data_IF_795710673280
#
_entry.id   IF_795710673280
#
_cell.length_a   1.000
_cell.length_b   1.000
_cell.length_c   1.000
_cell.angle_alpha   90.00
_cell.angle_beta   90.00
_cell.angle_gamma   90.00
#
_symmetry.space_group_name_H-M   'P 1'
#
loop_
_entity.id
_entity.type
_entity.pdbx_description
1 polymer ?
#
# COMPACT_ATOMS: atom_id res chain seq x y z
N UNK A 1 -17.69 9.16 -34.67
CA UNK A 1 -18.30 10.54 -33.66
C UNK A 1 -19.40 10.05 -32.60
N UNK A 2 -18.02 9.35 -31.72
CA UNK A 2 -18.85 8.83 -30.10
C UNK A 2 -18.71 10.14 -29.79
N UNK A 3 -19.98 10.87 -29.14
CA UNK A 3 -20.01 12.06 -28.15
C UNK A 3 -19.12 11.45 -26.72
N UNK A 4 -18.26 12.55 -26.75
CA UNK A 4 -17.34 12.77 -26.04
C UNK A 4 -18.11 13.48 -25.12
N UNK A 5 -19.38 13.26 -24.33
CA UNK A 5 -20.21 14.16 -23.33
C UNK A 5 -18.90 14.21 -21.76
N UNK A 6 -18.43 15.39 -22.10
CA UNK A 6 -17.56 15.78 -20.78
C UNK A 6 -18.91 16.64 -19.65
N UNK A 7 -18.82 16.52 -18.80
CA UNK A 7 -19.75 17.20 -17.80
C UNK A 7 -18.58 17.85 -16.68
N UNK A 8 -19.22 18.51 -15.89
CA UNK A 8 -18.98 19.62 -14.70
C UNK A 8 -19.40 18.63 -13.79
N UNK A 9 -18.24 18.35 -12.93
CA UNK A 9 -18.35 17.28 -12.02
C UNK A 9 -17.47 18.55 -10.75
N UNK A 10 -17.87 17.94 -9.47
CA UNK A 10 -17.73 18.74 -8.14
C UNK A 10 -16.94 17.53 -7.26
N UNK A 11 -15.76 17.80 -6.69
CA UNK A 11 -15.59 16.72 -5.48
C UNK A 11 -14.98 17.39 -4.57
N UNK A 12 -14.86 17.43 -3.38
CA UNK A 12 -14.17 17.98 -2.45
C UNK A 12 -13.70 19.70 -2.66
N UNK A 13 -15.13 20.22 -2.92
CA UNK A 13 -15.00 21.84 -3.45
C UNK A 13 -14.16 21.86 -4.67
N UNK A 14 -13.72 21.04 -5.37
CA UNK A 14 -13.40 21.83 -6.81
C UNK A 14 -14.33 21.23 -7.79
N UNK A 15 -14.52 22.15 -8.37
CA UNK A 15 -15.32 21.71 -9.94
C UNK A 15 -14.41 21.57 -10.97
N UNK A 16 -14.30 20.47 -11.77
CA UNK A 16 -13.92 20.45 -13.35
C UNK A 16 -14.33 19.48 -14.48
N UNK A 17 -14.36 19.57 -15.21
CA UNK A 17 -14.43 19.06 -16.31
C UNK A 17 -13.86 18.07 -16.79
N UNK A 18 -14.64 16.74 -16.64
CA UNK A 18 -14.48 15.78 -16.72
C UNK A 18 -14.99 14.80 -17.52
N UNK A 19 -14.32 13.73 -18.10
CA UNK A 19 -15.36 12.66 -18.58
C UNK A 19 -15.74 11.01 -17.60
N UNK A 20 -17.34 11.09 -17.28
CA UNK A 20 -17.25 9.89 -15.95
C UNK A 20 -18.07 9.22 -16.99
N UNK A 21 -18.36 9.13 -18.02
CA UNK A 21 -19.04 8.06 -18.39
C UNK A 21 -18.06 6.80 -19.08
N UNK A 22 -16.71 7.04 -19.71
CA UNK A 22 -15.38 6.45 -20.15
C UNK A 22 -15.19 5.42 -19.04
N UNK A 23 -14.97 4.02 -19.51
CA UNK A 23 -14.81 2.87 -18.27
C UNK A 23 -13.37 3.28 -18.18
N UNK A 24 -12.06 3.86 -18.87
CA UNK A 24 -10.66 3.75 -18.45
C UNK A 24 -9.87 4.98 -19.15
N UNK A 25 -9.30 5.59 -18.80
CA UNK A 25 -8.34 7.02 -19.38
C UNK A 25 -7.65 6.36 -20.41
N UNK A 26 -7.49 4.92 -21.47
CA UNK A 26 -7.45 4.84 -22.45
C UNK A 26 -8.21 5.66 -23.40
N UNK A 27 -9.61 5.44 -22.86
CA UNK A 27 -10.29 6.27 -24.16
C UNK A 27 -11.04 7.10 -23.98
N UNK A 28 -10.05 7.94 -23.07
CA UNK A 28 -10.31 9.50 -22.54
C UNK A 28 -9.04 10.18 -21.76
N UNK A 29 -8.90 11.01 -22.64
CA UNK A 29 -7.39 11.82 -21.76
C UNK A 29 -8.61 12.42 -20.22
N UNK A 30 -9.44 12.70 -20.45
CA UNK A 30 -10.01 13.71 -19.12
C UNK A 30 -10.93 12.51 -18.13
N UNK A 31 -10.64 10.94 -18.55
CA UNK A 31 -11.28 10.44 -17.61
C UNK A 31 -11.48 10.28 -16.22
N UNK A 32 -11.88 9.95 -15.57
CA UNK A 32 -12.31 10.32 -13.86
C UNK A 32 -13.52 9.41 -13.61
N UNK A 33 -13.40 9.17 -12.40
CA UNK A 33 -14.08 8.23 -11.54
C UNK A 33 -14.30 8.27 -10.09
N UNK A 34 -15.20 8.80 -9.42
CA UNK A 34 -15.38 9.00 -8.24
C UNK A 34 -15.66 8.50 -7.66
N UNK A 35 -15.59 6.77 -8.14
CA UNK A 35 -15.48 5.52 -7.19
C UNK A 35 -13.68 5.62 -5.87
N UNK A 36 -12.93 6.14 -7.03
CA UNK A 36 -11.79 6.08 -6.53
C UNK A 36 -11.26 7.66 -5.69
N UNK A 37 -12.74 8.39 -5.38
CA UNK A 37 -12.14 9.47 -4.47
C UNK A 37 -11.60 9.18 -3.12
N UNK A 38 -11.73 8.44 -2.50
CA UNK A 38 -10.58 7.20 -1.23
C UNK A 38 -9.40 7.68 -1.73
N UNK A 39 -9.20 7.08 -2.88
CA UNK A 39 -7.90 7.07 -2.93
C UNK A 39 -6.86 8.73 -3.00
N UNK A 40 -8.04 9.90 -3.73
CA UNK A 40 -7.55 11.23 -3.76
C UNK A 40 -7.73 11.46 -2.41
N UNK A 41 -8.55 11.46 -1.48
CA UNK A 41 -8.83 12.37 -0.26
C UNK A 41 -7.26 11.00 0.49
N UNK A 42 -6.88 9.83 0.46
CA UNK A 42 -5.75 9.37 0.97
C UNK A 42 -4.28 9.88 0.92
N UNK A 43 -4.18 10.42 -0.71
CA UNK A 43 -3.00 10.88 -1.32
C UNK A 43 -3.21 12.34 -0.54
N UNK A 44 -3.97 12.81 -0.61
CA UNK A 44 -4.36 14.47 0.00
C UNK A 44 -3.78 14.29 1.69
N UNK A 45 -4.15 13.58 2.29
CA UNK A 45 -4.26 13.66 3.47
C UNK A 45 -2.29 13.40 3.67
N UNK A 46 -2.22 12.30 2.77
CA UNK A 46 -0.60 12.09 3.16
C UNK A 46 0.14 12.98 2.73
N UNK A 47 0.15 14.04 2.03
CA UNK A 47 0.45 15.09 1.14
C UNK A 47 0.65 15.66 2.54
N UNK A 48 -0.94 16.27 3.05
CA UNK A 48 -1.19 17.30 3.95
C UNK A 48 0.16 17.00 5.47
N UNK A 49 0.43 15.69 5.59
CA UNK A 49 1.29 15.57 6.81
C UNK A 49 2.48 15.46 6.34
N UNK A 50 3.15 15.14 4.75
CA UNK A 50 4.40 15.61 4.51
C UNK A 50 4.83 16.99 4.38
N UNK A 51 4.27 17.33 4.23
CA UNK A 51 3.92 18.98 3.74
C UNK A 51 4.41 19.78 5.64
N UNK A 52 3.76 19.42 6.16
CA UNK A 52 3.35 19.80 8.22
C UNK A 52 4.20 19.26 8.72
N UNK A 53 4.63 17.92 8.43
CA UNK A 53 5.67 17.69 9.41
C UNK A 53 7.28 17.78 9.01
N UNK A 54 7.58 18.89 7.77
CA UNK A 54 8.93 19.37 7.98
C UNK A 54 9.73 18.35 6.78
N UNK A 55 8.87 16.83 6.88
CA UNK A 55 9.80 16.28 5.92
C UNK A 55 10.47 16.18 4.82
N UNK A 56 9.91 17.40 4.23
CA UNK A 56 10.26 18.14 3.15
C UNK A 56 11.12 18.94 3.28
N UNK A 57 12.25 18.88 2.42
CA UNK A 57 13.33 19.73 3.10
C UNK A 57 13.28 20.95 1.77
N UNK A 58 12.18 21.24 1.14
CA UNK A 58 12.05 22.18 0.18
C UNK A 58 10.80 22.51 0.70
N UNK A 59 10.62 24.32 0.56
CA UNK A 59 9.56 25.06 0.55
C UNK A 59 9.40 26.10 -0.60
N UNK A 60 8.12 26.02 -1.21
CA UNK A 60 7.00 25.14 -1.38
C UNK A 60 7.62 23.64 -1.97
N UNK A 61 6.37 23.00 -1.31
CA UNK A 61 6.82 21.30 -1.46
C UNK A 61 6.30 20.99 -3.29
N UNK A 62 7.60 20.90 -4.11
CA UNK A 62 7.43 20.58 -5.54
C UNK A 62 6.63 19.29 -5.90
N UNK A 63 5.60 18.97 -5.77
CA UNK A 63 3.94 18.33 -6.35
C UNK A 63 4.01 17.84 -7.68
N UNK A 64 4.20 16.85 -8.31
CA UNK A 64 3.73 15.84 -9.46
C UNK A 64 2.40 15.23 -9.12
N UNK A 65 1.73 15.64 -9.89
CA UNK A 65 0.69 14.63 -10.42
C UNK A 65 1.20 13.95 -12.14
N UNK A 66 2.16 13.06 -12.03
CA UNK A 66 2.55 12.10 -13.46
C UNK A 66 1.72 11.90 -14.14
N UNK A 67 0.41 11.25 -14.11
CA UNK A 67 -0.89 10.98 -15.25
C UNK A 67 -2.20 11.93 -14.85
N UNK A 68 -1.93 13.02 -15.05
CA UNK A 68 -3.01 13.78 -14.10
C UNK A 68 -4.30 13.94 -15.03
N UNK A 69 -4.79 13.70 -16.03
CA UNK A 69 -5.83 13.26 -16.42
C UNK A 69 -6.58 14.62 -16.79
N UNK A 70 -7.56 14.69 -16.02
CA UNK A 70 -8.20 16.24 -15.67
C UNK A 70 -7.82 17.23 -15.37
N UNK A 71 -6.79 17.17 -14.24
CA UNK A 71 -6.04 17.64 -13.03
C UNK A 71 -6.53 17.72 -11.63
N UNK A 72 -7.37 16.72 -11.51
CA UNK A 72 -8.28 16.40 -10.03
C UNK A 72 -7.38 16.57 -8.89
N UNK A 73 -6.10 15.95 -9.52
CA UNK A 73 -5.40 16.12 -7.86
C UNK A 73 -4.64 17.20 -7.72
N UNK A 74 -3.77 18.16 -8.72
CA UNK A 74 -3.37 19.22 -8.31
C UNK A 74 -4.18 19.70 -8.15
N UNK A 75 -5.22 20.38 -8.49
CA UNK A 75 -6.44 21.01 -7.93
C UNK A 75 -6.59 20.83 -6.69
N UNK A 76 -6.87 19.47 -5.62
CA UNK A 76 -7.25 19.07 -4.28
C UNK A 76 -5.81 19.70 -3.61
N UNK A 77 -4.65 19.57 -4.22
CA UNK A 77 -3.22 19.72 -3.80
C UNK A 77 -3.63 21.41 -3.31
N UNK A 78 -3.35 22.25 -4.70
CA UNK A 78 -3.45 23.60 -4.59
C UNK A 78 -4.61 24.18 -2.95
N UNK A 79 -5.81 23.75 -3.86
CA UNK A 79 -6.97 24.10 -2.45
C UNK A 79 -6.74 23.87 -1.39
N UNK A 80 -6.31 22.64 -1.52
CA UNK A 80 -6.31 22.53 0.61
C UNK A 80 -4.87 22.78 0.92
N UNK A 81 -3.66 22.99 0.34
CA UNK A 81 -2.08 23.48 0.95
C UNK A 81 -1.72 24.82 0.41
N UNK A 82 -2.54 25.83 -0.50
CA UNK A 82 -2.24 26.51 -1.30
C UNK A 82 -0.94 27.02 -1.56
N UNK A 83 -0.40 28.14 -0.68
CA UNK A 83 0.93 28.13 -1.15
C UNK A 83 2.68 27.42 -0.29
N UNK A 84 1.67 26.46 0.36
CA UNK A 84 3.09 25.37 0.66
C UNK A 84 2.69 24.09 -0.42
N UNK A 85 2.66 24.37 -1.51
CA UNK A 85 2.65 23.24 -2.36
C UNK A 85 2.85 24.25 -3.90
N UNK A 86 4.09 23.61 -4.67
CA UNK A 86 4.41 24.11 -6.04
C UNK A 86 4.11 22.54 -6.71
N UNK A 87 2.24 23.07 -7.49
CA UNK A 87 2.03 22.18 -8.22
C UNK A 87 2.10 21.82 -9.71
N UNK A 88 2.59 21.23 -9.97
CA UNK A 88 2.80 20.12 -11.61
C UNK A 88 1.62 19.44 -12.06
N UNK A 89 1.58 19.61 -12.92
CA UNK A 89 0.04 18.26 -13.61
C UNK A 89 0.61 18.02 -14.99
N UNK A 90 0.88 16.63 -15.46
CA UNK A 90 1.65 16.23 -16.21
C UNK A 90 0.42 15.37 -17.38
N UNK A 91 -0.43 16.27 -18.35
CA UNK A 91 -1.54 16.07 -19.04
C UNK A 91 -1.36 15.78 -20.06
N UNK A 92 -1.17 15.13 -20.63
CA UNK A 92 -0.66 14.31 -21.88
C UNK A 92 -2.04 14.67 -22.61
N UNK A 93 -2.53 15.19 -23.92
CA UNK A 93 -4.08 15.24 -24.38
C UNK A 93 -5.27 15.86 -23.85
N UNK A 94 -4.82 16.43 -22.55
CA UNK A 94 -5.62 17.28 -21.81
C UNK A 94 -5.32 18.61 -21.30
N UNK A 95 -4.22 18.90 -21.90
CA UNK A 95 -3.32 20.12 -21.28
C UNK A 95 -4.57 21.82 -20.75
N UNK A 96 -5.40 21.94 -22.37
CA UNK A 96 -5.99 23.23 -22.08
C UNK A 96 -7.07 22.76 -21.01
N UNK A 97 -7.84 21.32 -21.35
CA UNK A 97 -8.75 21.16 -19.95
C UNK A 97 -8.39 21.42 -18.78
N UNK A 98 -7.22 21.46 -18.29
CA UNK A 98 -6.60 20.90 -17.17
C UNK A 98 -6.36 22.62 -16.90
N UNK A 99 -5.61 23.43 -17.44
CA UNK A 99 -5.80 24.84 -17.61
C UNK A 99 -7.09 25.60 -17.22
N UNK A 100 -8.29 25.01 -17.75
CA UNK A 100 -9.45 25.77 -17.88
C UNK A 100 -9.69 25.02 -16.61
N UNK A 101 -9.40 24.26 -15.41
CA UNK A 101 -10.12 23.56 -14.58
C UNK A 101 -9.65 24.67 -13.50
N UNK A 102 -8.39 24.59 -13.96
CA UNK A 102 -7.29 25.59 -13.03
C UNK A 102 -8.05 27.13 -12.88
N UNK A 103 -8.24 27.62 -13.86
CA UNK A 103 -8.80 29.05 -13.66
C UNK A 103 -10.23 28.97 -13.43
N UNK A 104 -11.32 27.64 -13.82
CA UNK A 104 -12.24 27.99 -12.68
C UNK A 104 -12.81 27.71 -11.21
N UNK A 105 -11.33 27.26 -10.84
CA UNK A 105 -11.16 27.25 -9.63
C UNK A 105 -10.54 28.25 -8.69
N UNK A 106 -10.43 29.61 -9.73
CA UNK A 106 -9.23 30.80 -9.01
C UNK A 106 -7.74 30.06 -8.58
N UNK A 107 -7.72 28.40 -8.97
CA UNK A 107 -6.16 28.32 -8.45
C UNK A 107 -4.95 28.22 -9.58
N UNK A 108 -3.51 28.13 -8.98
CA UNK A 108 -2.70 28.47 -10.17
C UNK A 108 -2.40 26.85 -9.79
N UNK A 109 -1.50 26.29 -11.44
CA UNK A 109 -0.78 25.23 -11.35
C UNK A 109 -0.11 25.43 -12.36
N UNK A 110 0.87 24.28 -12.45
CA UNK A 110 1.98 24.25 -13.89
C UNK A 110 1.28 22.82 -14.43
N UNK A 111 1.07 23.05 -15.76
CA UNK A 111 0.85 22.33 -16.36
C UNK A 111 1.68 21.82 -17.91
N UNK A 112 2.05 20.33 -18.23
CA UNK A 112 3.00 19.92 -18.85
C UNK A 112 1.99 19.03 -19.94
N UNK A 113 2.92 18.52 -20.99
CA UNK A 113 2.24 17.62 -21.90
C UNK A 113 3.41 16.92 -22.23
N UNK A 114 4.40 16.05 -21.45
CA UNK A 114 5.29 15.28 -21.86
C UNK A 114 5.29 13.96 -21.59
N UNK A 115 6.22 12.68 -22.64
CA UNK A 115 5.86 11.43 -21.73
C UNK A 115 6.30 11.57 -20.12
N UNK A 116 5.85 10.97 -19.61
CA UNK A 116 5.66 10.72 -17.95
C UNK A 116 7.56 10.80 -17.57
N UNK A 117 7.96 9.67 -18.34
CA UNK A 117 9.55 8.95 -17.92
C UNK A 117 10.57 10.02 -18.48
N UNK A 118 9.96 11.05 -19.42
CA UNK A 118 11.11 11.93 -19.52
C UNK A 118 10.94 13.38 -18.55
N UNK A 119 9.48 13.75 -18.13
CA UNK A 119 9.47 14.76 -17.35
C UNK A 119 10.39 14.31 -15.68
N UNK A 120 10.03 12.98 -15.94
CA UNK A 120 10.77 12.77 -14.24
C UNK A 120 12.01 12.39 -14.58
N UNK A 121 12.41 12.30 -15.54
CA UNK A 121 14.55 12.44 -15.79
C UNK A 121 14.52 14.15 -15.52
N UNK A 122 13.53 15.30 -16.23
CA UNK A 122 14.32 16.47 -16.69
C UNK A 122 14.62 17.02 -15.05
N UNK A 123 13.72 17.03 -13.79
CA UNK A 123 14.42 17.64 -12.48
C UNK A 123 13.77 16.92 -11.26
N UNK A 124 14.44 16.58 -10.16
CA UNK A 124 13.86 16.62 -9.29
C UNK A 124 12.33 17.00 -8.58
N UNK A 125 11.79 16.25 -7.66
CA UNK A 125 10.19 16.31 -7.25
C UNK A 125 9.94 15.91 -5.83
N UNK A 126 9.65 16.70 -4.65
CA UNK A 126 9.44 16.45 -3.22
C UNK A 126 8.43 15.30 -3.05
N UNK A 127 7.14 15.40 -4.21
CA UNK A 127 6.16 14.66 -3.83
C UNK A 127 5.90 14.14 -5.30
N UNK A 128 5.31 12.79 -5.73
CA UNK A 128 5.22 12.27 -6.94
C UNK A 128 3.50 11.61 -6.77
N UNK A 129 3.17 11.89 -7.12
CA UNK A 129 1.57 10.59 -7.37
C UNK A 129 1.87 10.08 -9.00
N UNK A 130 1.51 8.85 -9.27
CA UNK A 130 1.23 7.86 -10.53
C UNK A 130 0.30 7.15 -10.38
N UNK A 131 -0.81 7.62 -11.09
CA UNK A 131 -1.62 7.00 -10.53
C UNK A 131 -2.21 6.65 -12.51
N UNK A 132 -1.68 5.35 -11.85
CA UNK A 132 -1.77 4.34 -13.05
C UNK A 132 -3.12 3.44 -13.32
N UNK A 133 -3.97 3.19 -14.49
CA UNK A 133 -4.85 2.32 -15.21
C UNK A 133 -4.62 0.77 -14.97
N UNK A 134 -3.27 0.11 -15.25
CA UNK A 134 -2.81 -0.90 -15.76
C UNK A 134 -1.43 -1.40 -15.41
N UNK A 135 -0.51 -0.53 -15.48
CA UNK A 135 0.96 -0.84 -15.50
C UNK A 135 1.69 0.36 -14.72
N UNK A 136 2.18 -0.21 -13.31
CA UNK A 136 3.14 1.15 -12.50
C UNK A 136 4.59 0.76 -12.83
N UNK A 137 4.97 -0.35 -13.09
CA UNK A 137 6.50 -1.14 -13.09
C UNK A 137 7.45 -0.23 -13.80
N UNK A 138 6.83 0.34 -15.30
CA UNK A 138 7.46 0.86 -16.57
C UNK A 138 8.10 2.63 -15.72
N UNK A 139 7.43 2.93 -14.61
CA UNK A 139 7.87 4.09 -14.39
C UNK A 139 9.31 3.99 -13.24
N UNK A 140 9.06 3.18 -12.53
CA UNK A 140 9.75 2.76 -11.04
C UNK A 140 10.96 3.66 -11.26
N UNK A 141 12.21 2.86 -12.30
CA UNK A 141 13.35 3.45 -12.59
C UNK A 141 13.41 5.28 -12.72
N UNK A 142 12.53 5.37 -13.66
CA UNK A 142 12.58 7.14 -13.87
C UNK A 142 12.09 7.95 -12.92
N UNK A 143 11.03 7.12 -11.84
CA UNK A 143 10.87 8.24 -10.51
C UNK A 143 12.34 7.91 -9.39
N UNK A 144 12.47 6.53 -9.60
CA UNK A 144 13.81 6.71 -8.52
C UNK A 144 15.08 7.68 -8.93
N UNK A 145 15.31 7.73 -10.16
CA UNK A 145 16.39 8.85 -11.00
C UNK A 145 16.73 10.21 -9.65
N UNK A 146 15.75 10.69 -9.92
CA UNK A 146 15.63 12.01 -9.85
C UNK A 146 14.70 12.34 -8.14
N UNK A 147 14.42 11.47 -7.53
CA UNK A 147 13.50 12.20 -6.74
C UNK A 147 14.38 12.83 -5.14
N UNK A 148 13.69 13.16 -5.01
CA UNK A 148 14.42 14.36 -3.75
C UNK A 148 14.90 13.61 -3.06
N UNK A 149 15.68 14.28 -1.85
CA UNK A 149 16.07 13.52 -0.51
C UNK A 149 14.65 13.53 0.35
N UNK A 150 14.27 12.15 0.50
CA UNK A 150 13.19 12.42 1.59
C UNK A 150 12.19 12.51 0.80
N UNK A 151 11.78 12.57 -0.43
CA UNK A 151 10.68 12.65 -1.33
C UNK A 151 9.96 11.62 -1.13
N UNK A 152 8.53 11.79 -1.46
CA UNK A 152 7.49 10.84 -1.34
C UNK A 152 7.04 10.66 -2.52
N UNK A 153 6.76 9.27 -2.74
CA UNK A 153 6.22 8.69 -3.93
C UNK A 153 5.24 7.45 -3.62
N UNK A 154 3.94 8.16 -3.91
CA UNK A 154 2.92 7.53 -4.11
C UNK A 154 2.20 6.59 -5.28
N UNK A 155 2.05 5.17 -5.76
CA UNK A 155 1.43 4.75 -7.04
C UNK A 155 0.06 4.61 -7.01
N UNK A 156 -0.69 4.65 -7.63
CA UNK A 156 -1.98 3.65 -7.51
C UNK A 156 -1.92 3.18 -8.77
N UNK A 157 -1.98 1.81 -8.45
CA UNK A 157 -2.27 0.72 -9.64
C UNK A 157 -3.40 0.21 -9.66
N UNK A 158 -4.58 0.70 -10.37
CA UNK A 158 -5.85 -0.39 -10.88
C UNK A 158 -6.01 -1.67 -11.54
N UNK A 159 -6.60 -2.37 -11.30
CA UNK A 159 -7.44 -3.72 -12.24
C UNK A 159 -6.01 -4.58 -12.68
N UNK A 160 -4.90 -4.13 -11.76
CA UNK A 160 -3.66 -4.76 -11.84
C UNK A 160 -3.29 -6.54 -11.31
N UNK A 161 -4.25 -7.70 -12.10
CA UNK A 161 -4.31 -8.88 -11.80
C UNK A 161 -3.07 -9.80 -11.47
N UNK A 162 -2.22 -9.23 -11.94
CA UNK A 162 -0.57 -10.08 -11.91
C UNK A 162 -0.38 -10.03 -10.37
N UNK A 163 -0.78 -8.70 -9.62
CA UNK A 163 -0.58 -8.52 -7.70
C UNK A 163 -1.84 -9.31 -7.68
N UNK A 164 -2.45 -10.23 -7.76
CA UNK A 164 -3.64 -11.28 -7.48
C UNK A 164 -3.29 -12.24 -7.37
N UNK A 165 -2.12 -12.48 -8.07
CA UNK A 165 -1.58 -14.22 -8.08
C UNK A 165 -2.33 -14.89 -9.66
N UNK A 166 -2.96 -13.97 -10.45
CA UNK A 166 -4.01 -14.61 -11.66
C UNK A 166 -3.28 -15.03 -12.46
N UNK A 167 -1.88 -14.52 -12.65
CA UNK A 167 -0.91 -14.95 -14.20
C UNK A 167 0.70 -14.59 -13.83
N UNK A 168 0.71 -15.83 -13.47
CA UNK A 168 2.46 -15.98 -12.72
C UNK A 168 3.36 -14.76 -13.37
N UNK A 169 3.27 -15.50 -15.12
CA UNK A 169 4.35 -14.90 -15.97
C UNK A 169 4.30 -13.26 -15.65
N UNK A 170 3.30 -12.54 -15.69
CA UNK A 170 3.08 -11.57 -15.96
C UNK A 170 3.65 -10.76 -14.25
N UNK A 171 3.13 -11.25 -13.16
CA UNK A 171 3.91 -10.71 -12.28
C UNK A 171 5.45 -10.63 -11.85
N UNK A 172 5.99 -12.16 -12.70
CA UNK A 172 6.93 -12.06 -12.78
C UNK A 172 7.89 -11.31 -13.87
N UNK A 173 7.67 -10.73 -15.06
CA UNK A 173 7.87 -9.87 -16.19
C UNK A 173 7.46 -8.49 -15.30
N UNK A 174 6.32 -8.19 -14.79
CA UNK A 174 6.25 -6.56 -14.27
C UNK A 174 6.68 -6.39 -12.84
N UNK A 175 7.11 -7.07 -12.08
CA UNK A 175 7.64 -7.07 -10.90
C UNK A 175 8.86 -7.93 -10.03
N UNK A 176 9.24 -8.72 -11.01
CA UNK A 176 10.11 -9.52 -10.88
C UNK A 176 10.21 -10.33 -9.87
N UNK A 177 9.32 -10.83 -9.69
CA UNK A 177 8.72 -12.39 -8.75
C UNK A 177 7.37 -12.89 -8.49
N UNK A 178 7.22 -14.25 -8.61
CA UNK A 178 6.39 -15.05 -8.66
C UNK A 178 4.97 -15.37 -7.04
N UNK A 179 3.97 -15.20 -7.38
CA UNK A 179 2.72 -14.58 -6.38
C UNK A 179 1.88 -16.19 -7.15
N UNK A 180 0.95 -16.22 -6.26
CA UNK A 180 -0.66 -17.49 -6.74
C UNK A 180 -1.55 -16.71 -5.70
N UNK A 181 -2.74 -17.49 -6.10
CA UNK A 181 -3.77 -16.81 -5.17
C UNK A 181 -3.80 -17.02 -3.95
N UNK A 182 -4.17 -16.20 -3.20
CA UNK A 182 -4.42 -16.74 -2.00
C UNK A 182 -5.62 -15.97 -1.07
N UNK A 183 -5.46 -16.40 0.14
CA UNK A 183 -6.64 -15.18 0.95
C UNK A 183 -5.92 -14.66 1.42
N UNK A 184 -5.01 -14.01 1.04
CA UNK A 184 -3.86 -13.08 1.58
C UNK A 184 -3.43 -11.71 0.78
N UNK A 185 -4.11 -12.13 -0.55
CA UNK A 185 -3.69 -12.21 -1.77
C UNK A 185 -3.44 -10.41 -1.71
N UNK A 186 -4.14 -9.36 -1.30
CA UNK A 186 -3.68 -8.14 -1.26
C UNK A 186 -2.57 -7.83 -0.48
N UNK A 187 -2.26 -8.10 0.11
CA UNK A 187 -0.90 -8.03 1.05
C UNK A 187 0.34 -9.09 0.66
N UNK A 188 -0.24 -9.95 -0.23
CA UNK A 188 1.19 -10.69 -0.89
C UNK A 188 0.97 -9.91 -2.37
N UNK A 189 0.58 -9.40 -2.96
CA UNK A 189 0.35 -7.87 -4.00
C UNK A 189 1.61 -6.75 -3.46
N UNK A 190 0.79 -6.53 -2.83
CA UNK A 190 1.56 -5.48 -2.07
C UNK A 190 3.11 -5.29 -1.74
N UNK A 191 3.47 -6.54 -1.15
CA UNK A 191 5.13 -7.27 -1.01
C UNK A 191 5.72 -7.00 -2.18
N UNK A 192 4.97 -7.70 -2.95
CA UNK A 192 5.72 -7.67 -4.42
C UNK A 192 5.93 -6.84 -5.12
N UNK A 193 4.68 -5.80 -4.91
CA UNK A 193 5.04 -4.72 -5.55
C UNK A 193 6.14 -3.76 -5.01
N UNK A 194 6.16 -3.70 -3.74
CA UNK A 194 7.17 -3.22 -2.73
C UNK A 194 8.50 -3.62 -3.18
N UNK A 195 8.74 -4.84 -3.49
CA UNK A 195 9.91 -5.96 -3.74
C UNK A 195 10.60 -5.28 -5.14
N UNK A 196 9.88 -5.16 -6.28
CA UNK A 196 9.93 -4.91 -7.29
C UNK A 196 10.42 -2.87 -7.18
N UNK A 197 9.71 -2.20 -6.15
CA UNK A 197 10.39 -0.93 -6.32
C UNK A 197 11.67 -1.23 -5.19
N UNK A 198 11.69 -1.14 -4.31
CA UNK A 198 13.23 -1.18 -3.70
C UNK A 198 14.09 -1.73 -4.26
N UNK A 199 13.82 -3.15 -5.72
CA UNK A 199 15.21 -3.28 -6.29
C UNK A 199 15.52 -1.78 -7.44
N UNK A 200 14.33 -1.30 -7.68
CA UNK A 200 14.28 0.02 -8.61
C UNK A 200 15.20 1.15 -8.28
N UNK A 201 14.66 1.40 -6.52
CA UNK A 201 15.48 2.72 -5.90
C UNK A 201 16.88 2.41 -5.51
N UNK A 202 17.13 1.17 -5.26
CA UNK A 202 18.69 0.64 -5.39
C UNK A 202 19.69 0.78 -6.15
N UNK A 203 18.82 0.95 -7.28
CA UNK A 203 19.76 0.50 -8.69
C UNK A 203 20.02 2.24 -8.93
N UNK A 204 19.58 3.02 -7.73
CA UNK A 204 20.37 4.65 -7.60
C UNK A 204 20.93 4.77 -6.85
N UNK A 205 21.16 4.03 -5.68
CA UNK A 205 22.00 4.01 -4.26
C UNK A 205 20.63 5.03 -3.46
N UNK A 206 19.08 4.19 -3.57
CA UNK A 206 18.33 4.40 -2.95
C UNK A 206 17.56 3.73 -2.01
N UNK A 207 16.91 3.72 -0.99
CA UNK A 207 16.09 3.00 -0.23
C UNK A 207 14.75 3.59 -0.72
N UNK A 208 13.70 2.63 -0.34
CA UNK A 208 12.34 3.10 0.42
C UNK A 208 12.03 2.53 1.94
N UNK A 209 11.60 3.99 2.48
CA UNK A 209 10.99 3.76 3.84
C UNK A 209 9.46 3.97 3.28
N UNK A 210 8.95 2.63 3.81
CA UNK A 210 7.09 2.59 3.67
C UNK A 210 6.97 3.01 4.65
N UNK A 211 5.20 4.02 4.00
CA UNK A 211 4.65 5.25 4.80
C UNK A 211 3.52 4.42 5.40
N UNK A 212 2.61 4.07 4.37
CA UNK A 212 1.82 2.99 4.08
C UNK A 212 0.82 2.50 2.68
N UNK A 213 0.07 1.34 3.10
CA UNK A 213 -0.25 0.95 1.14
C UNK A 213 -1.53 0.32 1.84
N UNK A 214 -2.43 0.29 1.00
CA UNK A 214 -4.15 0.09 1.16
C UNK A 214 -4.32 -0.91 -0.48
N UNK A 215 -5.42 -1.26 -0.10
CA UNK A 215 -6.21 -2.11 -1.44
C UNK A 215 -7.78 -1.56 -1.31
N UNK A 216 -7.73 -0.97 -2.09
CA UNK A 216 -9.55 -0.40 -2.28
C UNK A 216 -10.01 -0.53 -3.35
N UNK A 217 -11.43 -1.48 -3.24
CA UNK A 217 -11.71 -2.34 -4.41
C UNK A 217 -10.65 -3.14 -5.31
N UNK A 218 -10.26 -2.91 -6.26
CA UNK A 218 -8.97 -3.58 -7.63
C UNK A 218 -8.01 -2.55 -7.69
N UNK A 219 -7.78 -1.28 -6.39
CA UNK A 219 -6.54 -0.44 -6.72
C UNK A 219 -5.90 -1.17 -5.36
N UNK A 220 -4.43 -1.25 -5.99
CA UNK A 220 -3.25 -0.89 -4.98
C UNK A 220 -2.47 0.39 -4.59
N UNK A 221 -2.72 1.00 -3.71
CA UNK A 221 -1.68 2.11 -3.45
C UNK A 221 -0.76 2.11 -2.45
N UNK A 222 0.23 2.31 -2.91
CA UNK A 222 1.41 2.08 -2.11
C UNK A 222 2.20 3.77 -2.03
N UNK A 223 2.53 4.12 -0.75
CA UNK A 223 3.24 5.26 -0.43
C UNK A 223 4.64 4.76 0.38
N UNK A 224 5.69 5.81 -0.19
CA UNK A 224 7.17 5.30 0.33
C UNK A 224 8.21 6.61 -0.14
N UNK A 225 8.81 6.97 1.24
CA UNK A 225 9.60 7.72 1.31
C UNK A 225 10.82 7.44 0.60
N UNK A 226 11.75 8.27 -0.15
CA UNK A 226 12.97 7.87 -1.17
C UNK A 226 14.20 8.35 0.39
N UNK A 227 15.51 7.36 0.54
CA UNK A 227 16.34 7.77 1.23
C UNK A 227 17.20 7.15 0.88
N UNK A 228 18.29 8.73 0.42
CA UNK A 228 19.62 8.88 -0.28
C UNK A 228 20.55 7.60 0.35
N UNK A 229 21.42 6.84 -0.23
CA UNK A 229 22.82 6.30 0.27
C UNK A 229 23.10 4.96 -0.08
N UNK A 230 23.98 4.64 0.03
CA UNK A 230 24.26 3.47 -0.84
C UNK A 230 24.39 2.00 0.19
N UNK A 231 24.36 2.53 1.62
CA UNK A 231 24.06 1.93 2.84
C UNK A 231 22.31 1.61 3.18
N UNK A 232 22.02 2.73 3.30
CA UNK A 232 20.40 2.44 2.82
C UNK A 232 20.16 1.41 2.03
N UNK A 233 20.46 1.37 0.72
CA UNK A 233 20.08 0.93 0.01
C UNK A 233 20.34 -0.80 0.18
N UNK A 234 21.54 -1.14 0.21
CA UNK A 234 21.45 -2.20 0.82
C UNK A 234 21.00 -3.21 2.27
N UNK A 235 20.86 -1.86 2.95
CA UNK A 235 19.98 -2.48 4.03
C UNK A 235 18.50 -2.89 3.67
N UNK A 236 18.04 -1.93 2.51
CA UNK A 236 17.10 -2.35 2.09
C UNK A 236 16.43 -3.27 1.04
N UNK A 237 17.47 -3.40 0.42
CA UNK A 237 17.93 -5.08 -0.16
C UNK A 237 17.91 -6.02 0.48
N UNK A 238 18.17 -6.03 1.43
CA UNK A 238 18.51 -7.08 2.90
C UNK A 238 16.67 -7.44 3.30
N UNK A 239 16.02 -6.93 3.27
CA UNK A 239 14.58 -7.05 3.29
C UNK A 239 13.34 -7.53 2.43
N UNK A 240 14.12 -8.02 1.02
CA UNK A 240 13.53 -8.71 -0.03
C UNK A 240 13.89 -10.26 0.20
N UNK A 241 13.14 -11.15 0.72
CA UNK A 241 12.73 -12.69 1.14
C UNK A 241 11.85 -13.44 0.34
N UNK A 242 12.27 -14.74 -0.08
CA UNK A 242 11.39 -15.56 -0.38
C UNK A 242 10.70 -16.19 0.45
N UNK A 243 9.55 -16.20 0.22
CA UNK A 243 8.19 -16.71 1.10
C UNK A 243 7.59 -18.17 0.85
N UNK A 244 8.23 -19.06 1.87
CA UNK A 244 7.53 -20.48 1.92
C UNK A 244 6.15 -20.43 2.06
N UNK A 245 4.97 -21.31 1.69
CA UNK A 245 3.73 -21.28 1.58
C UNK A 245 3.41 -22.65 0.85
N UNK A 246 2.44 -22.98 2.28
CA UNK A 246 1.88 -24.47 2.03
C UNK A 246 0.15 -24.22 1.05
N UNK A 247 0.29 -24.15 0.19
CA UNK A 247 -0.80 -24.33 -0.95
C UNK A 247 -2.38 -25.15 -0.39
N UNK A 248 -2.17 -26.02 1.03
CA UNK A 248 -3.16 -26.11 1.34
C UNK A 248 -3.56 -25.60 2.56
N UNK A 249 -3.19 -25.53 3.59
CA UNK A 249 -3.65 -24.24 4.69
C UNK A 249 -3.20 -22.56 4.92
N UNK A 250 -2.75 -22.64 3.92
CA UNK A 250 -1.81 -21.19 3.57
C UNK A 250 -0.93 -20.85 4.53
N UNK A 251 -0.33 -21.84 5.66
CA UNK A 251 0.93 -21.83 6.69
C UNK A 251 1.59 -20.93 5.69
N UNK A 252 2.53 -20.22 6.26
CA UNK A 252 3.81 -19.14 5.12
C UNK A 252 4.69 -18.98 6.06
N UNK A 253 6.41 -18.77 5.88
CA UNK A 253 7.08 -18.36 6.61
C UNK A 253 8.37 -17.45 5.87
N UNK A 254 8.40 -16.74 6.38
CA UNK A 254 9.76 -15.77 4.88
C UNK A 254 10.89 -16.62 5.74
N UNK A 255 11.57 -16.64 4.35
CA UNK A 255 13.48 -17.21 4.19
C UNK A 255 13.97 -16.80 5.47
N UNK A 256 14.57 -16.79 6.36
CA UNK A 256 15.58 -16.37 7.00
C UNK A 256 16.24 -14.78 5.80
N UNK A 257 16.66 -14.15 7.08
CA UNK A 257 17.83 -12.75 6.13
C UNK A 257 19.02 -13.51 5.42
N UNK A 258 19.12 -13.09 3.93
CA UNK A 258 20.40 -13.11 3.47
C UNK A 258 21.65 -12.52 3.84
N UNK A 259 22.50 -13.62 5.05
CA UNK A 259 23.67 -13.59 5.58
C UNK A 259 24.64 -12.99 4.97
N UNK A 260 24.49 -13.07 3.46
CA UNK A 260 26.13 -13.73 2.58
C UNK A 260 25.83 -15.51 2.49
N UNK A 261 25.37 -16.35 3.01
CA UNK A 261 25.47 -17.23 3.26
C UNK A 261 24.01 -18.13 2.48
N UNK A 262 24.51 -19.12 1.40
CA UNK A 262 23.29 -19.39 0.82
C UNK A 262 22.52 -20.38 1.85
N UNK A 263 21.07 -19.96 1.92
CA UNK A 263 20.01 -20.69 2.46
C UNK A 263 19.76 -22.22 1.93
N UNK A 264 20.12 -23.30 2.34
CA UNK A 264 19.43 -24.60 2.12
C UNK A 264 17.54 -24.56 2.26
N UNK A 265 16.61 -24.33 1.31
CA UNK A 265 15.46 -24.44 1.13
C UNK A 265 14.90 -25.32 2.25
N UNK A 266 15.30 -26.59 2.22
CA UNK A 266 14.96 -27.37 3.04
C UNK A 266 15.24 -27.44 4.30
N UNK A 267 15.75 -26.57 4.89
CA UNK A 267 16.03 -26.05 5.87
C UNK A 267 14.48 -25.01 7.00
N UNK A 268 14.44 -24.71 5.77
CA UNK A 268 13.14 -23.55 6.08
C UNK A 268 11.44 -24.42 6.08
N UNK A 269 11.23 -24.57 7.34
CA UNK A 269 10.21 -25.64 7.12
C UNK A 269 8.69 -24.38 7.94
N UNK A 270 8.11 -24.85 7.19
CA UNK A 270 6.43 -24.58 7.79
C UNK A 270 6.08 -25.35 9.20
N UNK A 271 5.34 -24.82 9.83
CA UNK A 271 4.55 -25.36 11.25
C UNK A 271 3.59 -26.26 11.21
N UNK A 272 2.90 -26.83 9.61
CA UNK A 272 2.33 -27.14 9.31
C UNK A 272 2.59 -28.53 8.89
N UNK A 273 1.26 -29.83 9.31
CA UNK A 273 1.21 -31.27 9.00
C UNK A 273 0.67 -31.53 7.86
N UNK A 274 0.16 -30.25 6.61
CA UNK A 274 -0.34 -30.81 5.20
C UNK A 274 0.63 -31.90 4.28
N UNK A 275 1.89 -31.54 4.64
CA UNK A 275 2.96 -32.37 3.59
C UNK A 275 3.02 -33.95 4.18
N UNK A 276 2.74 -34.25 5.41
CA UNK A 276 2.72 -35.51 5.97
C UNK A 276 1.52 -36.34 5.49
N UNK A 277 0.52 -35.54 5.39
CA UNK A 277 -1.15 -35.86 4.98
C UNK A 277 -1.12 -36.11 3.57
N UNK A 278 -0.38 -35.89 2.39
CA UNK A 278 -0.74 -35.45 1.38
C UNK A 278 0.21 -36.21 0.90
N UNK A 279 -0.11 -36.87 -0.64
CA UNK A 279 1.16 -37.49 -1.73
C UNK A 279 2.01 -36.95 -2.36
N UNK A 280 2.38 -35.60 -1.96
CA UNK A 280 3.57 -34.53 -2.53
C UNK A 280 3.61 -33.40 -1.70
N UNK A 281 4.15 -32.78 -2.34
CA UNK A 281 4.93 -31.28 -1.74
C UNK A 281 4.11 -30.28 -1.78
N UNK A 282 3.47 -29.84 -0.37
CA UNK A 282 2.42 -28.95 -0.69
C UNK A 282 3.13 -27.58 -0.28
N UNK A 283 4.15 -27.11 -0.35
CA UNK A 283 5.19 -26.13 -0.45
C UNK A 283 5.64 -25.30 -1.36
N UNK A 284 5.11 -24.35 -1.69
CA UNK A 284 5.40 -23.50 -2.93
C UNK A 284 6.88 -22.14 -2.31
N UNK A 285 7.57 -22.19 -2.84
CA UNK A 285 8.40 -20.67 -2.87
C UNK A 285 7.81 -20.03 -3.64
N UNK A 286 7.72 -18.61 -2.93
CA UNK A 286 6.68 -17.17 -3.69
C UNK A 286 8.12 -16.07 -3.45
N UNK A 287 8.00 -15.17 -4.40
CA UNK A 287 8.74 -14.17 -3.78
C UNK A 287 9.70 -14.04 -5.54
N UNK A 288 10.92 -12.95 -5.33
CA UNK A 288 11.02 -12.09 -3.73
C UNK A 288 10.17 -11.50 -3.56
N UNK A 289 9.60 -11.09 -2.07
CA UNK A 289 8.97 -9.92 -1.51
C UNK A 289 9.48 -9.37 -0.49
N UNK A 290 8.77 -8.11 -0.35
CA UNK A 290 9.25 -7.50 0.89
C UNK A 290 8.76 -8.13 2.06
N UNK A 291 9.62 -8.24 2.63
CA UNK A 291 9.42 -8.78 4.36
C UNK A 291 9.70 -7.47 5.51
N UNK A 292 9.81 -6.35 5.30
CA UNK A 292 9.89 -5.41 6.17
C UNK A 292 8.03 -5.02 6.05
N UNK A 293 8.45 -3.68 7.02
CA UNK A 293 6.86 -3.17 7.69
C UNK A 293 5.96 -2.62 6.63
N UNK A 294 4.79 -2.49 6.32
CA UNK A 294 4.56 -1.66 5.27
C UNK A 294 3.55 -0.84 5.88
N UNK A 295 3.64 -0.51 6.71
CA UNK A 295 3.02 0.88 7.83
C UNK A 295 4.19 1.83 8.91
N UNK A 296 4.50 2.70 8.46
CA UNK A 296 4.65 3.41 9.41
C UNK A 296 4.04 4.10 10.83
N UNK A 297 4.21 3.75 11.78
CA UNK A 297 3.09 3.86 13.18
C UNK A 297 3.13 5.18 13.70
N UNK A 298 4.17 5.92 13.10
CA UNK A 298 4.37 7.27 13.59
C UNK A 298 4.15 8.08 12.64
N UNK A 299 4.42 7.85 11.48
CA UNK A 299 3.88 8.22 10.40
C UNK A 299 1.77 8.69 10.14
N UNK A 300 1.87 7.28 10.58
CA UNK A 300 0.19 7.10 10.29
C UNK A 300 -0.41 8.22 11.50
N UNK A 301 -0.01 7.97 12.89
CA UNK A 301 -0.43 8.55 13.47
C UNK A 301 -0.46 10.09 13.99
N UNK A 302 0.57 10.81 13.27
CA UNK A 302 0.43 12.25 12.87
C UNK A 302 -0.42 12.34 11.63
N UNK A 303 0.06 11.40 11.02
CA UNK A 303 -1.48 11.98 9.92
C UNK A 303 -2.58 12.02 10.46
N UNK A 304 -3.45 11.05 11.13
CA UNK A 304 -4.16 11.22 11.63
C UNK A 304 -4.73 12.48 12.89
N UNK A 305 -3.42 12.54 13.14
CA UNK A 305 -3.95 13.95 14.36
C UNK A 305 -3.43 15.53 13.12
N UNK A 306 -3.15 15.28 12.34
CA UNK A 306 -2.93 16.41 11.06
C UNK A 306 -4.21 16.20 10.24
N UNK A 307 -4.96 14.95 9.59
CA UNK A 307 -5.83 14.86 8.71
C UNK A 307 -7.02 15.55 9.39
N UNK A 308 -7.63 16.68 8.35
CA UNK A 308 -9.03 17.61 8.44
C UNK A 308 -9.32 16.95 7.45
N UNK A 309 -9.51 16.06 7.45
CA UNK A 309 -10.39 15.47 6.09
C UNK A 309 -12.00 15.22 7.30
N UNK A 310 -13.15 15.44 6.48
CA UNK A 310 -14.12 15.03 6.87
C UNK A 310 -14.49 13.76 6.27
N UNK A 311 -13.91 13.14 5.40
CA UNK A 311 -13.84 11.68 4.83
C UNK A 311 -13.62 10.87 6.00
N UNK A 312 -14.63 10.12 6.76
CA UNK A 312 -14.78 9.22 7.54
C UNK A 312 -14.11 8.11 6.98
N UNK A 313 -14.21 7.64 6.04
CA UNK A 313 -13.62 6.23 5.34
C UNK A 313 -12.69 6.51 5.58
N UNK A 314 -11.82 7.30 4.95
CA UNK A 314 -10.03 7.50 5.15
C UNK A 314 -9.61 7.43 6.65
N UNK A 315 -10.62 8.98 7.60
CA UNK A 315 -10.13 8.32 9.28
C UNK A 315 -10.56 7.39 9.31
N UNK A 316 -11.21 6.65 9.37
CA UNK A 316 -11.42 4.90 9.47
C UNK A 316 -10.50 3.78 9.16
N UNK A 317 -10.23 4.26 7.65
CA UNK A 317 -8.53 3.27 7.23
C UNK A 317 -7.56 3.71 7.82
N UNK A 318 -7.13 4.78 8.15
CA UNK A 318 -5.70 5.37 8.70
C UNK A 318 -5.74 4.72 10.34
N UNK A 319 -6.65 4.53 10.74
CA UNK A 319 -7.11 4.33 12.11
C UNK A 319 -7.18 3.06 12.37
N UNK A 320 -7.94 1.79 11.26
CA UNK A 320 -7.49 0.92 11.24
C UNK A 320 -5.55 0.21 10.51
N UNK A 321 -4.88 1.35 9.87
CA UNK A 321 -3.65 0.92 9.19
C UNK A 321 -2.72 1.19 11.05
N UNK A 322 -3.11 2.05 11.46
CA UNK A 322 -2.24 2.34 12.92
C UNK A 322 -2.31 0.95 13.69
N UNK A 323 -3.79 0.56 13.81
CA UNK A 323 -3.98 -0.69 14.63
C UNK A 323 -3.09 -1.85 14.64
N UNK A 324 -2.93 -2.01 12.70
CA UNK A 324 -2.68 -2.86 12.14
C UNK A 324 -0.92 -3.08 12.42
N UNK A 325 -0.24 -1.67 12.22
CA UNK A 325 1.12 -1.29 12.39
C UNK A 325 1.17 -1.81 13.98
N UNK A 326 0.98 -1.45 14.95
CA UNK A 326 1.01 -1.49 16.61
C UNK A 326 0.58 -2.80 16.91
N UNK A 327 0.02 -3.34 16.03
CA UNK A 327 -0.60 -4.73 16.34
C UNK A 327 -0.61 -5.68 17.77
N UNK A 328 -1.32 -4.82 18.90
CA UNK A 328 -1.09 -4.75 19.98
C UNK A 328 -1.06 -6.60 20.50
N UNK A 329 -0.27 -6.81 22.32
CA UNK A 329 -0.77 -8.20 23.31
C UNK A 329 -0.73 -7.36 24.08
N UNK A 330 -1.40 -7.99 25.39
CA UNK A 330 -1.69 -7.94 26.49
C UNK A 330 -0.25 -7.56 27.14
N UNK A 331 0.90 -8.18 26.62
CA UNK A 331 1.94 -8.20 27.42
C UNK A 331 2.35 -6.72 27.41
N UNK A 332 2.69 -6.28 25.88
CA UNK A 332 2.82 -4.91 25.35
C UNK A 332 1.91 -3.78 26.72
N UNK A 333 1.00 -4.05 26.65
CA UNK A 333 0.29 -2.94 27.62
C UNK A 333 0.52 -3.01 28.92
N UNK A 334 0.70 -4.07 29.48
CA UNK A 334 1.53 -3.80 31.11
C UNK A 334 2.61 -3.54 31.57
N UNK A 335 3.59 -3.28 30.36
CA UNK A 335 4.80 -2.66 30.31
C UNK A 335 4.58 -0.62 30.06
N UNK A 336 3.63 -0.48 30.05
CA UNK A 336 3.05 1.05 29.80
C UNK A 336 3.85 1.98 30.69
N UNK A 337 4.32 1.82 31.75
CA UNK A 337 5.26 2.65 32.49
C UNK A 337 6.31 3.60 32.79
N UNK A 338 7.02 3.07 31.45
CA UNK A 338 8.18 4.10 31.09
C UNK A 338 8.64 4.15 29.68
N UNK A 339 8.72 4.73 28.88
CA UNK A 339 9.24 5.11 27.93
C UNK A 339 11.03 4.33 27.73
N UNK A 340 10.59 3.64 27.90
CA UNK A 340 11.18 2.31 27.17
C UNK A 340 11.27 1.99 25.74
N UNK A 341 12.46 2.64 24.87
CA UNK A 341 12.73 1.78 23.58
C UNK A 341 11.93 0.46 23.24
N UNK A 342 11.07 0.47 22.87
CA UNK A 342 9.82 -0.97 22.42
C UNK A 342 11.22 -1.26 21.28
N UNK A 343 11.23 -2.40 21.42
CA UNK A 343 12.51 -2.80 20.23
C UNK A 343 10.82 -3.62 19.34
N UNK A 344 10.58 -2.60 18.26
CA UNK A 344 8.73 -2.78 17.75
C UNK A 344 10.17 -3.53 16.98
N UNK A 345 9.28 -5.28 17.40
CA UNK A 345 9.36 -6.55 16.74
C UNK A 345 8.39 -5.90 15.18
N UNK A 346 8.31 -5.96 14.53
CA UNK A 346 7.62 -5.81 13.49
C UNK A 346 6.51 -6.35 13.22
N UNK A 347 5.54 -5.46 13.06
CA UNK A 347 4.13 -6.15 13.13
C UNK A 347 3.86 -7.62 12.16
N UNK A 348 3.46 -8.37 12.74
CA UNK A 348 3.37 -9.98 12.14
C UNK A 348 3.03 -9.96 10.18
N UNK A 349 3.99 -10.27 9.44
CA UNK A 349 3.39 -10.18 8.06
C UNK A 349 2.04 -10.97 7.76
N UNK A 350 1.23 -10.39 7.08
CA UNK A 350 -0.07 -11.13 6.33
C UNK A 350 -1.33 -11.22 7.38
N UNK A 351 -2.15 -11.45 6.68
CA UNK A 351 -3.74 -11.87 7.78
C UNK A 351 -3.89 -13.61 7.53
N UNK A 352 -5.09 -13.65 8.31
CA UNK A 352 -5.92 -15.04 8.21
C UNK A 352 -7.41 -14.69 8.21
N UNK A 353 -7.90 -14.93 6.84
CA UNK A 353 -9.23 -15.08 6.56
C UNK A 353 -9.96 -16.07 7.19
N UNK A 354 -10.73 -15.93 8.29
CA UNK A 354 -11.11 -16.65 9.17
C UNK A 354 -12.53 -17.62 9.12
N UNK A 355 -13.54 -16.80 7.61
CA UNK A 355 -14.00 -17.60 7.16
C UNK A 355 -13.80 -18.49 5.57
N UNK A 356 -12.55 -18.04 5.19
CA UNK A 356 -12.13 -18.58 4.50
C UNK A 356 -11.01 -20.35 4.53
N UNK A 357 -10.94 -20.01 5.56
CA UNK A 357 -9.69 -20.84 6.55
C UNK A 357 -11.17 -22.21 7.15
N UNK A 358 -12.36 -21.83 7.94
CA UNK A 358 -13.37 -22.33 8.69
C UNK A 358 -14.82 -21.62 8.59
N UNK A 359 -14.99 -21.83 7.25
CA UNK A 359 -16.57 -21.38 6.90
C UNK A 359 -17.45 -21.62 7.89
N UNK A 360 -17.80 -22.97 8.81
CA UNK A 360 -18.39 -23.29 9.62
C UNK A 360 -18.25 -22.80 10.99
N UNK A 361 -17.10 -22.72 11.23
CA UNK A 361 -16.84 -22.03 12.83
C UNK A 361 -17.24 -20.25 12.93
N UNK A 362 -16.55 -19.74 11.85
CA UNK A 362 -16.67 -18.59 11.46
C UNK A 362 -17.81 -17.43 11.46
N UNK A 363 -18.71 -17.99 11.16
CA UNK A 363 -19.90 -17.69 11.37
C UNK A 363 -20.12 -17.14 12.87
N UNK A 364 -19.93 -18.12 13.61
CA UNK A 364 -20.41 -18.56 14.80
C UNK A 364 -19.10 -17.53 15.64
N UNK A 365 -17.83 -17.03 15.22
CA UNK A 365 -17.19 -16.65 16.32
C UNK A 365 -17.11 -15.22 15.85
N UNK A 366 -17.32 -14.14 16.75
CA UNK A 366 -17.46 -12.31 16.48
C UNK A 366 -15.78 -12.10 15.66
N UNK A 367 -15.39 -11.61 15.25
CA UNK A 367 -13.93 -11.23 15.14
C UNK A 367 -13.30 -10.49 16.08
N UNK A 368 -13.93 -9.23 16.76
CA UNK A 368 -12.99 -9.08 17.84
C UNK A 368 -13.18 -9.44 18.76
N UNK A 369 -13.71 -11.10 19.13
CA UNK A 369 -13.51 -11.41 20.48
C UNK A 369 -12.21 -12.42 20.25
N UNK A 370 -11.98 -12.92 18.80
CA UNK A 370 -11.01 -13.80 18.49
C UNK A 370 -9.74 -12.84 18.59
N UNK A 371 -9.56 -11.95 17.87
CA UNK A 371 -8.54 -10.54 18.40
C UNK A 371 -8.57 -10.79 19.80
N UNK A 372 -9.44 -10.27 20.51
CA UNK A 372 -9.06 -10.02 22.09
C UNK A 372 -8.66 -11.27 22.77
N UNK A 373 -9.04 -11.96 22.99
CA UNK A 373 -8.51 -13.57 23.33
C UNK A 373 -7.70 -14.26 22.69
N UNK A 374 -6.92 -13.84 21.55
CA UNK A 374 -5.32 -13.76 20.85
C UNK A 374 -4.31 -12.56 21.65
N UNK A 375 -5.04 -11.63 21.62
CA UNK A 375 -3.93 -10.62 22.80
C UNK A 375 -4.12 -11.13 24.04
N UNK A 376 -5.07 -11.21 24.66
CA UNK A 376 -5.08 -11.91 26.18
C UNK A 376 -4.01 -13.35 26.11
N UNK A 377 -4.00 -14.29 25.18
CA UNK A 377 -3.19 -15.48 25.27
C UNK A 377 -1.51 -14.98 25.49
N UNK A 378 -1.60 -13.54 25.17
CA UNK A 378 -0.01 -13.05 24.79
C UNK A 378 0.55 -13.18 23.09
N UNK A 379 -0.63 -13.21 22.48
CA UNK A 379 -0.17 -13.30 20.97
C UNK A 379 -0.28 -11.67 20.48
N UNK A 380 0.72 -11.07 19.36
CA UNK A 380 -0.01 -10.01 18.66
C UNK A 380 -1.26 -10.17 17.53
N UNK A 381 -2.28 -9.00 17.98
CA UNK A 381 -3.54 -9.68 16.85
C UNK A 381 -4.13 -7.77 16.72
N UNK A 382 -4.55 -8.12 15.79
CA UNK A 382 -5.44 -7.14 15.22
C UNK A 382 -6.33 -7.44 13.65
N UNK A 383 -7.27 -6.78 14.01
CA UNK A 383 -8.13 -6.79 12.76
C UNK A 383 -7.32 -6.43 11.37
N UNK A 384 -7.50 -6.14 10.17
CA UNK A 384 -7.03 -5.23 8.75
C UNK A 384 -7.82 -5.25 8.00
N UNK A 385 -7.36 -3.66 7.56
CA UNK A 385 -8.19 -2.87 6.68
C UNK A 385 -8.58 -3.55 5.25
N UNK A 386 -7.50 -4.62 5.31
CA UNK A 386 -7.20 -5.56 3.40
C UNK A 386 -8.56 -6.42 3.23
N UNK A 387 -9.11 -6.96 4.67
CA UNK A 387 -10.10 -7.97 4.66
C UNK A 387 -11.09 -7.74 6.04
N UNK A 388 -11.81 -7.22 5.74
CA UNK A 388 -12.98 -7.08 6.99
C UNK A 388 -13.19 -8.44 7.80
N UNK A 389 -13.05 -9.92 7.34
CA UNK A 389 -12.92 -10.99 8.44
C UNK A 389 -11.86 -11.81 8.39
N UNK A 390 -10.84 -10.80 8.27
CA UNK A 390 -9.30 -11.60 8.81
C UNK A 390 -8.58 -10.41 10.05
N UNK A 391 -7.85 -11.51 10.55
CA UNK A 391 -7.22 -11.25 11.90
C UNK A 391 -5.40 -11.48 11.38
N UNK A 392 -4.62 -10.26 11.46
CA UNK A 392 -3.25 -10.45 11.56
C UNK A 392 -2.78 -10.75 12.92
N UNK A 393 -1.88 -11.58 12.60
CA UNK A 393 -1.38 -12.47 13.90
C UNK A 393 0.12 -13.03 14.15
N UNK A 394 0.66 -12.90 15.15
CA UNK A 394 1.89 -13.90 15.30
C UNK A 394 1.61 -15.71 15.74
N UNK A 395 0.04 -15.61 15.97
CA UNK A 395 -0.56 -16.93 16.78
C UNK A 395 -0.13 -18.06 15.64
N UNK A 396 0.34 -19.31 15.83
CA UNK A 396 0.58 -20.23 15.21
C UNK A 396 -1.01 -21.17 14.61
N UNK A 397 -1.01 -20.88 13.07
CA UNK A 397 -2.25 -21.56 12.65
C UNK A 397 -3.16 -22.47 13.88
N UNK A 398 -2.91 -23.46 14.20
CA UNK A 398 -3.40 -24.44 14.46
C UNK A 398 -3.50 -23.75 16.42
N UNK A 399 -3.27 -22.80 17.29
CA UNK A 399 -3.83 -21.80 18.35
C UNK A 399 -4.58 -20.89 18.05
N UNK A 400 -4.66 -19.94 16.40
CA UNK A 400 -5.95 -19.14 15.97
C UNK A 400 -6.98 -19.91 16.00
N UNK A 401 -6.89 -21.46 15.03
CA UNK A 401 -7.82 -22.54 15.24
C UNK A 401 -8.43 -22.89 16.41
N UNK A 402 -7.79 -23.38 16.98
CA UNK A 402 -8.25 -23.74 18.84
C UNK A 402 -9.15 -22.39 19.26
N UNK A 403 -8.75 -21.06 18.97
CA UNK A 403 -9.40 -19.75 19.88
C UNK A 403 -10.42 -19.69 19.04
N UNK A 404 -10.64 -20.11 17.47
CA UNK A 404 -11.91 -19.89 16.87
C UNK A 404 -13.14 -20.75 17.53
N UNK A 405 -12.74 -22.18 17.64
CA UNK A 405 -13.82 -22.98 18.09
C UNK A 405 -13.90 -22.92 19.57
N UNK A 406 -12.94 -22.34 20.58
CA UNK A 406 -13.36 -21.97 22.20
C UNK A 406 -14.40 -20.87 21.81
N UNK A 407 -14.45 -19.81 21.16
CA UNK A 407 -15.44 -19.26 20.92
C UNK A 407 -16.10 -19.43 20.56
N UNK A 408 -16.70 -19.85 19.31
CA UNK A 408 -17.46 -20.54 18.85
C UNK A 408 -18.51 -21.35 19.77
N UNK A 409 -18.28 -22.16 20.77
CA UNK A 409 -18.65 -23.20 21.43
C UNK A 409 -19.26 -22.15 23.01
N UNK A 410 -18.91 -21.55 23.02
CA UNK A 410 -19.14 -20.39 23.99
C UNK A 410 -20.94 -19.69 23.83
N UNK A 411 -21.00 -19.40 22.34
CA UNK A 411 -22.78 -19.27 21.98
C UNK A 411 -23.51 -20.48 21.73
N UNK A 412 -22.97 -21.27 21.70
CA UNK A 412 -24.33 -22.92 21.64
C UNK A 412 -24.18 -23.19 22.87
N UNK A 413 -23.65 -22.70 24.28
CA UNK A 413 -24.72 -22.45 25.45
C UNK A 413 -25.29 -21.59 25.70
#
# INVERSE_FOLDING_TARGET
>A
MTSNCSSWVQENGVEFLANESSVCQRKSAIYYNKEYAFNRSLVVAILEEYVKSGLSKCMPVRCLDLLGGPGVNGLLWRKRLAELVEVIVNAQGSEEIVKENFNRNELQGTVYAKDPCVILHERGYNFVYIDCTIEASIYFDAVFRNVARNGVVIITTKDDSSLHGGTYDVALRRYGGRIVRTHYANELGIRLFLASLARSAARYSKAIKVLCCTVYKSSFTVAVMAQKGPENANKCLGLLRNLKHCMVCEERKFYPPNEGFPTDGKNVRLNCKCASDAPGETALELGPLWSGNIFDSEFLESTINNNRSDDCKVNFTLTCMLEEARCPSKVDSEVGGKRLKLDFSSMPPFYYNLHKHHPEIAHVAKLSKVVDRLQLLGYRASKTHFDPLAVRTNAPLNILFQVMKDEASKICK
#
